data_IF_065629684721
#
_entry.id   IF_065629684721
#
_cell.length_a   1.000
_cell.length_b   1.000
_cell.length_c   1.000
_cell.angle_alpha   90.00
_cell.angle_beta   90.00
_cell.angle_gamma   90.00
#
_symmetry.space_group_name_H-M   'P 1'
#
loop_
_entity.id
_entity.type
_entity.pdbx_description
1 polymer ?
#
# COMPACT_ATOMS: atom_id res chain seq x y z
N UNK A 1 19.59 19.13 -14.54
CA UNK A 1 18.40 20.02 -13.99
C UNK A 1 17.50 19.44 -13.39
N UNK A 2 17.67 17.84 -13.22
CA UNK A 2 16.23 17.12 -12.59
C UNK A 2 16.61 17.37 -11.30
N UNK A 3 18.12 17.79 -11.06
CA UNK A 3 18.53 17.53 -9.35
C UNK A 3 17.42 18.80 -8.20
N UNK A 4 17.10 18.01 -6.90
CA UNK A 4 16.84 19.19 -6.27
C UNK A 4 17.83 20.31 -5.41
N UNK A 5 17.46 21.29 -5.04
CA UNK A 5 18.35 22.26 -4.39
C UNK A 5 18.90 21.22 -3.30
N UNK A 6 18.25 20.59 -2.58
CA UNK A 6 18.69 19.85 -1.60
C UNK A 6 20.53 18.75 -1.83
N UNK A 7 19.62 18.17 -3.17
CA UNK A 7 20.69 17.99 -3.92
C UNK A 7 22.32 18.80 -4.81
N UNK A 8 21.91 19.33 -5.06
CA UNK A 8 23.51 20.23 -5.19
C UNK A 8 23.86 20.59 -3.93
N UNK A 9 22.90 21.26 -3.05
CA UNK A 9 23.69 21.55 -1.63
C UNK A 9 24.90 20.66 -0.97
N UNK A 10 24.27 19.60 -1.13
CA UNK A 10 25.34 18.33 -0.83
C UNK A 10 26.56 17.98 -1.42
N UNK A 11 26.28 18.30 -2.88
CA UNK A 11 27.49 18.16 -4.07
C UNK A 11 28.43 19.78 -3.58
N UNK A 12 28.08 21.19 -3.73
CA UNK A 12 28.51 22.00 -2.90
C UNK A 12 29.38 22.13 -1.52
N UNK A 13 28.45 21.09 -0.23
CA UNK A 13 28.86 20.81 0.68
C UNK A 13 30.75 19.84 0.18
N UNK A 14 30.25 18.80 -0.90
CA UNK A 14 31.64 18.27 -1.30
C UNK A 14 32.99 18.43 -1.89
N UNK A 15 32.31 19.06 -2.21
CA UNK A 15 33.51 20.10 -3.21
C UNK A 15 34.09 21.14 -2.74
N UNK A 16 33.47 21.59 -1.49
CA UNK A 16 33.69 22.63 -0.56
C UNK A 16 33.17 24.08 -1.08
N UNK A 17 32.19 24.38 -1.70
CA UNK A 17 31.57 25.40 -2.33
C UNK A 17 30.34 26.03 -1.43
N UNK A 18 30.75 27.47 -1.27
CA UNK A 18 28.97 28.17 -0.77
C UNK A 18 28.11 27.03 -1.49
N UNK A 19 27.28 26.74 -0.32
CA UNK A 19 26.08 26.33 -0.28
C UNK A 19 24.51 27.43 -0.20
N UNK A 20 24.76 28.47 -0.70
CA UNK A 20 23.38 29.77 -0.20
C UNK A 20 23.50 30.45 -1.90
N UNK A 21 21.76 30.63 -1.69
CA UNK A 21 21.23 31.05 -3.55
C UNK A 21 19.92 30.20 -3.91
N UNK A 22 19.98 30.76 -5.05
CA UNK A 22 18.75 30.28 -5.82
C UNK A 22 19.61 29.16 -6.48
N UNK A 23 18.21 28.14 -7.01
CA UNK A 23 19.04 26.35 -7.81
C UNK A 23 20.00 27.07 -8.93
N UNK A 24 19.75 27.94 -9.45
CA UNK A 24 20.57 28.53 -10.94
C UNK A 24 21.98 28.88 -9.83
N UNK A 25 22.11 29.38 -8.83
CA UNK A 25 23.28 30.13 -8.62
C UNK A 25 24.03 28.69 -8.17
N UNK A 26 23.35 27.87 -7.45
CA UNK A 26 24.11 26.69 -6.96
C UNK A 26 24.44 25.86 -8.42
N UNK A 27 23.95 25.91 -9.26
CA UNK A 27 24.90 25.05 -10.26
C UNK A 27 25.47 25.61 -11.47
N UNK A 28 25.61 26.92 -11.35
CA UNK A 28 26.39 27.48 -11.77
C UNK A 28 27.66 27.44 -11.08
N UNK A 29 27.72 27.76 -9.90
CA UNK A 29 29.12 27.33 -8.93
C UNK A 29 29.47 26.33 -9.34
N UNK A 30 28.74 25.00 -9.17
CA UNK A 30 29.51 23.75 -8.67
C UNK A 30 30.30 23.32 -10.30
N UNK A 31 29.09 24.05 -11.83
CA UNK A 31 29.63 23.79 -12.77
C UNK A 31 31.22 24.33 -13.06
N UNK A 32 31.27 25.63 -12.19
CA UNK A 32 32.56 26.30 -12.38
C UNK A 32 33.35 25.39 -11.36
N UNK A 33 33.06 24.80 -10.16
CA UNK A 33 34.02 24.05 -9.31
C UNK A 33 34.47 23.27 -9.94
N UNK A 34 33.89 22.31 -10.80
CA UNK A 34 33.78 20.41 -11.94
C UNK A 34 35.20 21.02 -12.33
N UNK A 35 34.61 22.15 -13.62
CA UNK A 35 35.46 22.75 -14.65
C UNK A 35 37.54 22.96 -13.86
N UNK A 36 37.09 23.70 -12.66
CA UNK A 36 38.49 23.99 -12.42
C UNK A 36 39.04 22.94 -11.72
N UNK A 37 38.56 22.56 -11.53
CA UNK A 37 39.35 20.88 -10.58
C UNK A 37 39.28 19.95 -11.63
N UNK A 38 39.15 20.16 -12.96
CA UNK A 38 39.39 18.83 -13.91
C UNK A 38 38.21 17.62 -14.19
N UNK A 39 37.42 17.65 -12.87
CA UNK A 39 36.21 16.50 -12.69
C UNK A 39 35.23 16.62 -13.76
N UNK A 40 34.78 15.50 -14.19
CA UNK A 40 33.74 15.33 -15.02
C UNK A 40 32.36 15.76 -14.16
N UNK A 41 31.52 16.21 -14.36
CA UNK A 41 29.86 16.53 -14.32
C UNK A 41 29.35 14.77 -13.72
N UNK A 42 28.86 14.84 -12.19
CA UNK A 42 27.96 14.00 -11.84
C UNK A 42 26.93 13.22 -12.88
N UNK A 43 27.66 11.82 -13.01
CA UNK A 43 26.65 10.87 -14.21
C UNK A 43 24.86 10.89 -13.20
N UNK A 44 24.02 10.53 -13.92
CA UNK A 44 22.64 10.30 -13.47
C UNK A 44 22.94 9.24 -12.13
N UNK A 45 23.51 8.51 -12.00
CA UNK A 45 23.23 7.13 -10.73
C UNK A 45 24.21 7.88 -9.66
N UNK A 46 25.52 9.06 -10.03
CA UNK A 46 25.60 9.26 -8.63
C UNK A 46 24.42 10.18 -8.14
N UNK A 47 23.97 11.23 -9.19
CA UNK A 47 22.48 11.78 -8.59
C UNK A 47 21.64 11.15 -7.99
N UNK A 48 21.38 10.14 -7.99
CA UNK A 48 20.51 9.19 -7.70
C UNK A 48 20.82 8.64 -6.22
N UNK A 49 22.39 8.56 -5.96
CA UNK A 49 22.73 7.92 -4.91
C UNK A 49 23.01 9.37 -3.51
N UNK A 50 22.97 10.40 -4.62
CA UNK A 50 23.38 11.50 -3.64
C UNK A 50 21.93 12.15 -3.17
N UNK A 51 20.67 11.72 -3.88
CA UNK A 51 19.35 11.64 -3.32
C UNK A 51 18.92 10.91 -2.84
N UNK A 52 19.40 9.80 -2.62
CA UNK A 52 18.82 8.78 -1.45
C UNK A 52 19.98 9.50 0.12
N UNK A 53 20.88 10.05 0.26
CA UNK A 53 21.54 9.83 0.84
C UNK A 53 20.88 10.99 2.12
N UNK A 54 20.77 12.15 1.13
CA UNK A 54 20.22 13.57 1.23
C UNK A 54 18.87 13.19 2.01
N UNK A 55 18.16 12.23 1.19
CA UNK A 55 16.72 11.35 1.79
C UNK A 55 16.89 10.84 3.49
N UNK A 56 17.74 10.02 3.42
CA UNK A 56 18.28 8.82 4.66
C UNK A 56 18.71 10.29 5.89
N UNK A 57 19.53 11.33 5.57
CA UNK A 57 20.21 12.55 6.05
C UNK A 57 18.56 13.21 6.68
N UNK A 58 17.84 13.48 6.41
CA UNK A 58 16.59 14.07 6.68
C UNK A 58 15.68 12.90 7.23
N UNK A 59 15.76 12.08 7.36
CA UNK A 59 14.72 11.48 8.05
C UNK A 59 15.35 10.67 9.23
N UNK A 60 17.17 10.72 9.43
CA UNK A 60 17.59 10.53 10.93
C UNK A 60 17.85 12.36 11.28
N UNK A 61 17.38 13.26 10.76
CA UNK A 61 17.35 14.63 11.42
C UNK A 61 15.94 14.70 12.16
N UNK A 62 14.97 14.20 11.47
CA UNK A 62 13.31 13.91 11.76
C UNK A 62 13.44 13.30 12.73
N UNK A 63 14.08 12.26 13.34
CA UNK A 63 14.11 11.12 14.53
C UNK A 63 14.65 11.62 15.66
N UNK A 64 15.58 12.57 15.45
CA UNK A 64 16.78 12.92 16.52
C UNK A 64 16.14 14.16 16.90
N UNK A 65 15.44 14.77 15.97
CA UNK A 65 14.48 16.45 16.90
C UNK A 65 13.19 15.03 17.91
N UNK A 66 12.40 13.98 17.55
CA UNK A 66 11.90 13.65 17.96
C UNK A 66 12.11 12.91 19.74
N UNK A 67 13.42 12.27 19.56
CA UNK A 67 14.57 11.91 20.70
C UNK A 67 14.36 13.16 21.91
N UNK A 68 14.84 14.43 21.08
CA UNK A 68 15.08 15.28 22.22
C UNK A 68 14.14 16.07 22.55
N UNK A 69 12.54 15.99 22.10
CA UNK A 69 11.53 16.36 22.38
C UNK A 69 10.60 16.06 23.84
N UNK A 70 11.26 14.47 23.69
CA UNK A 70 10.26 12.91 24.70
C UNK A 70 11.41 13.51 25.98
N UNK A 71 13.07 13.21 26.11
CA UNK A 71 13.78 13.63 26.93
C UNK A 71 13.44 15.35 27.72
N UNK A 72 13.66 16.34 26.95
CA UNK A 72 12.85 17.49 27.72
C UNK A 72 11.39 17.77 28.44
N UNK A 73 10.43 16.40 28.23
CA UNK A 73 9.40 16.27 29.01
C UNK A 73 9.23 16.35 30.81
N UNK A 74 10.23 16.03 31.71
CA UNK A 74 10.23 15.70 32.93
C UNK A 74 9.93 17.07 33.74
N UNK A 75 9.42 17.18 34.53
CA UNK A 75 9.44 18.49 35.80
C UNK A 75 9.30 19.55 36.25
N UNK A 76 8.29 19.71 36.12
CA UNK A 76 7.67 21.18 37.17
C UNK A 76 6.18 21.77 37.00
N UNK A 77 5.94 21.76 38.16
CA UNK A 77 4.75 21.98 38.89
C UNK A 77 3.99 24.03 38.41
N UNK A 78 2.78 23.99 38.08
CA UNK A 78 2.51 25.19 38.59
C UNK A 78 2.66 26.45 37.54
N UNK A 79 1.55 26.84 36.97
CA UNK A 79 0.96 28.06 36.78
C UNK A 79 1.92 29.05 35.94
N UNK A 80 0.88 29.26 34.48
CA UNK A 80 -0.08 29.92 33.67
C UNK A 80 0.26 29.69 32.55
N UNK A 81 -0.42 30.55 32.12
CA UNK A 81 -0.94 30.42 30.36
C UNK A 81 0.13 30.89 29.24
N UNK A 82 0.77 30.13 28.65
CA UNK A 82 2.00 30.54 27.77
C UNK A 82 1.13 30.32 26.50
N UNK A 83 0.26 30.93 25.77
CA UNK A 83 0.09 30.32 23.74
C UNK A 83 1.38 29.90 23.34
N UNK A 84 1.63 28.63 23.16
CA UNK A 84 2.24 27.82 22.86
C UNK A 84 2.21 28.08 21.32
N UNK A 85 3.12 28.43 20.08
CA UNK A 85 3.37 28.24 18.65
C UNK A 85 3.69 26.61 18.18
N UNK A 86 2.91 25.57 18.53
CA UNK A 86 3.20 24.22 17.99
C UNK A 86 2.16 24.60 16.27
N UNK A 87 2.83 24.60 15.17
CA UNK A 87 2.60 24.34 14.32
C UNK A 87 3.10 23.76 13.08
N UNK A 88 4.69 24.60 12.94
CA UNK A 88 5.61 24.33 11.68
C UNK A 88 5.76 23.09 11.53
N UNK A 89 6.21 22.13 12.02
CA UNK A 89 6.65 20.48 12.12
C UNK A 89 5.49 19.79 10.99
N UNK A 90 4.64 19.92 11.46
CA UNK A 90 3.27 19.00 11.22
C UNK A 90 3.19 19.47 9.37
N UNK A 91 3.21 20.79 9.38
CA UNK A 91 2.55 21.46 8.50
C UNK A 91 3.64 21.34 7.10
N UNK A 92 4.75 20.96 7.73
CA UNK A 92 5.79 20.64 6.31
C UNK A 92 5.66 18.81 6.04
N UNK A 93 5.76 18.26 6.96
CA UNK A 93 4.93 16.86 6.65
C UNK A 93 3.88 16.65 5.91
N UNK A 94 2.96 17.54 6.27
CA UNK A 94 1.60 17.50 5.45
C UNK A 94 1.74 18.42 4.11
N UNK A 95 2.54 19.03 3.91
CA UNK A 95 2.85 19.84 2.74
C UNK A 95 3.84 18.72 1.34
N UNK A 96 4.59 18.23 2.10
CA UNK A 96 5.30 16.95 1.44
C UNK A 96 4.14 15.98 0.91
N UNK A 97 3.65 15.64 1.56
CA UNK A 97 2.31 14.45 1.68
C UNK A 97 1.34 14.85 0.61
N UNK A 98 0.94 16.31 0.65
CA UNK A 98 -0.07 16.90 -0.34
C UNK A 98 0.68 17.09 -1.71
N UNK A 99 1.83 17.12 -1.63
CA UNK A 99 2.94 17.21 -2.89
C UNK A 99 2.68 15.70 -3.71
N UNK A 100 3.66 15.05 -3.22
CA UNK A 100 3.60 13.59 -3.41
C UNK A 100 2.25 12.84 -4.24
N UNK A 101 0.87 13.39 -3.66
CA UNK A 101 -0.08 13.13 -4.11
C UNK A 101 -0.66 13.57 -4.97
N UNK A 102 -0.34 14.84 -5.31
CA UNK A 102 -0.27 15.86 -6.79
C UNK A 102 0.11 15.30 -7.59
N UNK A 103 1.75 14.96 -7.94
CA UNK A 103 2.51 14.29 -8.94
C UNK A 103 1.79 13.01 -8.90
N UNK A 104 1.19 12.18 -7.95
CA UNK A 104 0.62 10.70 -8.75
C UNK A 104 -0.63 11.15 -8.98
N UNK A 105 -1.25 12.19 -8.67
CA UNK A 105 -2.58 12.39 -9.61
C UNK A 105 -1.83 13.12 -11.52
N UNK A 106 -1.68 13.87 -11.36
CA UNK A 106 -0.37 14.41 -12.54
C UNK A 106 -0.34 13.15 -13.76
N UNK A 107 0.35 12.21 -13.15
CA UNK A 107 1.33 10.77 -13.54
C UNK A 107 0.16 9.76 -13.84
N UNK A 108 -1.19 9.97 -13.53
CA UNK A 108 -2.32 9.22 -13.40
C UNK A 108 -3.28 10.15 -14.77
N UNK A 109 -3.46 11.43 -14.80
CA UNK A 109 -4.06 11.92 -15.76
C UNK A 109 -3.05 11.84 -17.10
N UNK A 110 -1.68 11.91 -16.89
CA UNK A 110 -1.05 12.24 -18.20
C UNK A 110 -0.76 10.45 -19.14
N UNK A 111 -1.09 9.08 -18.10
CA UNK A 111 -1.52 8.00 -18.34
C UNK A 111 -2.87 7.95 -19.17
N UNK A 112 -3.82 8.37 -18.93
CA UNK A 112 -5.27 8.17 -19.27
C UNK A 112 -5.07 9.00 -20.32
N UNK A 113 -4.69 10.18 -20.51
CA UNK A 113 -4.27 10.81 -22.17
C UNK A 113 -3.02 10.33 -22.65
N UNK A 114 -2.26 9.71 -22.43
CA UNK A 114 -1.33 8.56 -23.38
C UNK A 114 -1.97 7.35 -23.83
N UNK A 115 -3.38 6.88 -23.06
CA UNK A 115 -4.19 5.49 -23.27
C UNK A 115 -5.13 6.18 -24.51
N UNK A 116 -5.79 7.83 -23.99
CA UNK A 116 -6.65 8.22 -25.08
C UNK A 116 -6.19 8.18 -26.07
N UNK A 117 -4.77 8.59 -27.06
CA UNK A 117 -3.86 9.07 -27.62
C UNK A 117 -3.60 7.74 -28.48
N UNK A 118 -2.91 6.71 -27.67
CA UNK A 118 -3.25 5.48 -28.51
C UNK A 118 -4.16 4.80 -29.35
N UNK A 119 -5.99 5.27 -28.81
CA UNK A 119 -6.95 4.50 -29.19
C UNK A 119 -7.16 5.27 -30.20
N UNK A 120 -6.83 7.19 -30.35
CA UNK A 120 -7.15 7.88 -31.48
C UNK A 120 -6.42 7.35 -32.84
N UNK A 121 -4.73 7.12 -32.17
CA UNK A 121 -3.89 6.31 -33.63
C UNK A 121 -4.38 5.30 -33.94
N UNK A 122 -5.34 4.21 -33.36
CA UNK A 122 -5.44 2.95 -33.64
C UNK A 122 -6.65 2.93 -34.61
N UNK A 123 -7.56 4.42 -34.38
CA UNK A 123 -8.82 4.18 -35.36
C UNK A 123 -8.60 5.26 -36.14
N UNK A 124 -7.35 6.13 -36.48
CA UNK A 124 -6.71 6.48 -37.39
C UNK A 124 -6.10 5.81 -38.53
N UNK A 125 -5.95 5.08 -37.66
CA UNK A 125 -4.70 3.38 -38.88
C UNK A 125 -6.29 2.55 -39.18
N UNK A 126 -6.89 2.58 -38.83
CA UNK A 126 -8.26 1.57 -39.10
C UNK A 126 -8.70 2.02 -40.67
N UNK A 127 -9.12 3.54 -40.61
CA UNK A 127 -9.76 4.54 -41.32
C UNK A 127 -8.76 4.03 -43.10
N UNK A 128 -7.45 4.44 -42.43
CA UNK A 128 -6.50 4.19 -43.56
C UNK A 128 -6.23 2.76 -44.22
N UNK A 129 -6.46 1.85 -43.50
CA UNK A 129 -6.62 0.70 -44.46
C UNK A 129 -8.25 0.07 -45.14
N UNK A 130 -9.28 1.13 -44.97
CA UNK A 130 -10.51 0.38 -45.65
C UNK A 130 -10.88 1.38 -47.18
N UNK A 131 -9.55 1.72 -47.28
CA UNK A 131 -9.46 2.15 -48.97
C UNK A 131 -8.31 1.86 -50.06
N UNK A 132 -7.62 0.66 -49.75
CA UNK A 132 -7.27 -0.10 -50.62
C UNK A 132 -7.81 -1.57 -51.29
N UNK A 133 -9.08 -1.91 -50.91
CA UNK A 133 -9.70 -3.22 -51.51
C UNK A 133 -10.28 -2.91 -52.66
N UNK A 134 -9.83 -2.50 -54.10
CA UNK A 134 -10.45 -2.85 -55.33
C UNK A 134 -9.34 -3.08 -56.58
N UNK A 135 -9.84 -4.12 -56.72
CA UNK A 135 -9.82 -4.94 -57.93
C UNK A 135 -8.80 -6.08 -58.17
N UNK A 136 -9.00 -7.24 -58.19
CA UNK A 136 -8.12 -8.26 -58.17
C UNK A 136 -8.37 -10.01 -58.57
N UNK A 137 -8.83 -9.93 -59.70
CA UNK A 137 -9.29 -11.14 -59.80
C UNK A 137 -8.39 -12.29 -59.85
N UNK A 138 -9.37 -13.45 -59.77
CA UNK A 138 -9.17 -15.24 -60.17
C UNK A 138 -8.20 -16.04 -60.15
N UNK A 139 -8.62 -17.07 -60.04
CA UNK A 139 -7.86 -18.12 -59.54
C UNK A 139 -8.13 -19.35 -58.36
N UNK A 140 -9.28 -20.38 -58.79
CA UNK A 140 -9.02 -21.71 -58.96
C UNK A 140 -7.71 -22.43 -57.62
N UNK A 141 -7.94 -23.35 -57.12
CA UNK A 141 -9.06 -24.57 -57.04
C UNK A 141 -8.41 -25.41 -56.11
N UNK A 142 -9.35 -26.38 -55.39
CA UNK A 142 -8.82 -27.83 -55.26
C UNK A 142 -8.86 -27.77 -53.02
N UNK A 143 -9.79 -28.28 -52.60
CA UNK A 143 -10.10 -29.51 -51.59
C UNK A 143 -8.75 -30.11 -51.11
N UNK A 144 -9.14 -31.51 -50.63
CA UNK A 144 -9.92 -31.76 -49.98
C UNK A 144 -9.89 -32.05 -48.26
N UNK A 145 -11.26 -32.53 -47.69
CA UNK A 145 -11.52 -33.54 -46.03
C UNK A 145 -9.89 -33.71 -45.56
N UNK A 146 -10.45 -33.45 -44.27
CA UNK A 146 -10.15 -34.66 -43.10
C UNK A 146 -11.22 -34.69 -42.16
N UNK A 147 -11.91 -35.12 -42.22
CA UNK A 147 -12.70 -35.57 -40.47
C UNK A 147 -12.16 -36.65 -39.99
N UNK A 148 -11.70 -35.72 -38.72
CA UNK A 148 -11.36 -36.91 -37.78
C UNK A 148 -12.48 -35.98 -36.57
N UNK A 149 -13.43 -36.70 -35.85
CA UNK A 149 -13.66 -37.12 -34.41
C UNK A 149 -12.69 -36.83 -33.20
N UNK A 150 -13.45 -35.85 -32.45
CA UNK A 150 -12.54 -35.95 -31.06
C UNK A 150 -13.65 -36.04 -30.17
N UNK A 151 -14.72 -37.18 -29.18
CA UNK A 151 -15.18 -37.32 -28.64
C UNK A 151 -14.19 -36.50 -26.86
N UNK A 152 -15.52 -36.41 -26.70
CA UNK A 152 -15.22 -35.84 -25.33
C UNK A 152 -14.26 -36.90 -24.45
N UNK A 153 -13.87 -36.46 -23.33
CA UNK A 153 -13.80 -37.34 -21.91
C UNK A 153 -14.07 -35.86 -20.69
N UNK A 154 -14.99 -35.94 -20.49
CA UNK A 154 -15.81 -35.74 -18.99
C UNK A 154 -14.54 -36.35 -17.82
N UNK A 155 -14.14 -35.49 -17.22
CA UNK A 155 -12.97 -35.67 -15.84
C UNK A 155 -13.54 -35.37 -14.74
N UNK A 156 -14.08 -35.25 -14.29
CA UNK A 156 -14.59 -35.53 -12.42
C UNK A 156 -14.02 -35.74 -11.55
N UNK A 157 -13.13 -35.25 -11.00
CA UNK A 157 -12.05 -35.48 -9.82
C UNK A 157 -12.66 -36.15 -8.55
N UNK A 158 -12.03 -37.06 -8.10
CA UNK A 158 -13.16 -37.91 -7.14
C UNK A 158 -12.47 -36.95 -5.86
N UNK A 159 -13.84 -36.87 -4.54
CA UNK A 159 -13.92 -36.15 -3.79
C UNK A 159 -12.55 -37.16 -2.69
N UNK A 160 -11.77 -37.26 -2.39
CA UNK A 160 -11.22 -37.91 -1.11
C UNK A 160 -11.55 -37.41 0.48
N UNK A 161 -12.58 -37.77 0.95
CA UNK A 161 -13.03 -37.37 1.89
C UNK A 161 -12.28 -38.68 3.14
N UNK A 162 -10.60 -37.50 3.53
CA UNK A 162 -9.99 -38.63 4.57
C UNK A 162 -10.03 -38.10 6.58
N UNK A 163 -11.13 -38.74 6.68
CA UNK A 163 -11.49 -38.56 8.28
C UNK A 163 -10.36 -39.03 8.97
N UNK A 164 -9.77 -37.96 9.33
CA UNK A 164 -8.32 -38.21 10.49
C UNK A 164 -9.16 -38.01 11.78
N UNK A 165 -10.31 -38.98 12.50
CA UNK A 165 -10.57 -39.48 14.17
C UNK A 165 -9.02 -39.26 14.94
N UNK A 166 -8.61 -38.43 15.43
CA UNK A 166 -7.71 -38.70 16.56
C UNK A 166 -8.26 -38.89 17.66
N UNK A 167 -8.08 -40.33 18.23
CA UNK A 167 -8.31 -40.97 19.40
C UNK A 167 -7.29 -40.16 20.76
N UNK A 168 -8.26 -40.17 21.51
CA UNK A 168 -7.79 -39.77 23.26
C UNK A 168 -6.94 -40.58 23.73
N UNK A 169 -5.98 -39.79 24.15
CA UNK A 169 -5.39 -40.64 25.46
C UNK A 169 -4.55 -42.37 25.73
N UNK A 170 -3.83 -42.21 26.77
CA UNK A 170 -3.73 -42.10 27.79
C UNK A 170 -1.97 -41.42 28.45
N UNK A 171 -1.98 -40.63 29.50
CA UNK A 171 -1.51 -40.96 31.12
C UNK A 171 -0.52 -41.69 31.31
N UNK A 172 0.84 -41.56 31.36
CA UNK A 172 1.56 -41.78 32.47
C UNK A 172 1.33 -42.41 33.70
N UNK A 173 2.42 -43.48 33.73
CA UNK A 173 2.48 -43.84 34.94
C UNK A 173 3.81 -44.79 35.18
N UNK A 174 4.77 -44.23 35.63
CA UNK A 174 6.02 -44.76 36.99
C UNK A 174 5.73 -46.46 36.30
N UNK A 175 7.44 -46.48 36.54
CA UNK A 175 8.31 -48.11 36.86
C UNK A 175 9.68 -47.63 37.10
N UNK A 176 10.13 -47.41 38.03
CA UNK A 176 11.50 -47.41 38.59
C UNK A 176 11.53 -48.99 38.46
N UNK A 177 12.66 -49.47 37.53
CA UNK A 177 13.30 -50.47 38.13
C UNK A 177 14.87 -50.52 37.16
N UNK A 178 15.38 -50.33 38.64
CA UNK A 178 17.26 -50.16 38.62
C UNK A 178 17.43 -51.99 38.35
N UNK A 179 18.13 -51.74 37.19
CA UNK A 179 18.49 -53.41 36.94
C UNK A 179 20.50 -52.75 36.65
N UNK A 180 21.41 -53.20 38.16
CA UNK A 180 23.24 -52.83 37.99
C UNK A 180 23.25 -54.17 36.81
N UNK A 181 23.79 -53.67 36.04
CA UNK A 181 24.95 -54.83 35.06
C UNK A 181 26.23 -54.41 35.03
N UNK A 182 26.88 -55.33 35.26
CA UNK A 182 28.40 -54.99 35.63
C UNK A 182 29.45 -54.19 34.65
N UNK A 183 30.60 -53.32 35.39
CA UNK A 183 31.69 -53.02 33.97
C UNK A 183 32.18 -54.15 33.43
N UNK A 184 31.70 -54.17 32.46
CA UNK A 184 32.90 -54.44 31.20
C UNK A 184 34.10 -53.56 31.32
N UNK A 185 34.59 -53.58 31.85
CA UNK A 185 36.52 -53.03 31.72
C UNK A 185 36.99 -53.70 30.57
N UNK A 186 36.98 -53.27 29.21
CA UNK A 186 37.58 -53.81 28.34
C UNK A 186 37.28 -52.40 27.00
N UNK A 187 38.45 -51.66 26.95
CA UNK A 187 38.23 -51.11 25.81
C UNK A 187 37.96 -49.02 25.79
N UNK A 188 38.47 -48.56 26.69
CA UNK A 188 38.34 -47.41 26.50
C UNK A 188 38.88 -46.72 25.52
N UNK A 189 38.46 -46.70 24.38
CA UNK A 189 38.49 -45.57 23.08
C UNK A 189 37.72 -44.32 23.84
N UNK A 190 38.12 -43.28 24.32
CA UNK A 190 38.37 -42.10 24.60
C UNK A 190 37.84 -41.50 23.10
N UNK A 191 36.72 -41.88 22.69
CA UNK A 191 35.49 -40.75 21.53
C UNK A 191 35.21 -39.46 22.43
N UNK A 192 36.91 -38.77 22.84
CA UNK A 192 36.56 -37.20 23.32
C UNK A 192 34.85 -36.69 22.98
N UNK A 193 34.62 -36.11 23.72
CA UNK A 193 32.91 -35.43 23.78
C UNK A 193 32.81 -34.85 22.25
N UNK A 194 32.16 -35.16 21.51
CA UNK A 194 31.93 -34.29 20.28
C UNK A 194 30.81 -33.54 20.86
N UNK A 195 31.76 -32.32 21.87
CA UNK A 195 31.29 -30.76 21.94
C UNK A 195 30.57 -30.29 20.73
N UNK A 196 29.39 -29.89 20.91
CA UNK A 196 28.86 -29.48 19.36
C UNK A 196 29.93 -28.19 18.82
N UNK A 197 30.96 -27.98 20.21
CA UNK A 197 32.00 -26.91 19.28
C UNK A 197 33.35 -27.22 19.27
N UNK A 198 33.65 -28.40 18.73
CA UNK A 198 34.64 -29.43 18.00
C UNK A 198 33.93 -30.04 16.28
N UNK A 199 33.12 -29.52 16.25
CA UNK A 199 32.76 -29.04 14.59
C UNK A 199 33.26 -28.93 13.70
N UNK A 200 34.67 -28.99 14.13
CA UNK A 200 35.77 -28.11 13.40
C UNK A 200 35.77 -27.77 11.83
N UNK A 201 35.76 -27.11 10.94
CA UNK A 201 35.56 -27.03 9.97
C UNK A 201 36.65 -27.42 8.91
N UNK A 202 36.89 -28.46 8.34
CA UNK A 202 37.52 -29.53 8.12
C UNK A 202 37.73 -29.17 6.16
N UNK A 203 38.47 -28.92 5.68
CA UNK A 203 38.39 -29.07 4.12
C UNK A 203 37.72 -30.42 3.22
N UNK A 204 37.89 -31.59 4.26
CA UNK A 204 37.08 -32.65 3.73
C UNK A 204 35.82 -32.76 4.34
N UNK A 205 35.36 -32.01 5.50
CA UNK A 205 33.65 -31.60 5.63
C UNK A 205 32.86 -31.26 4.94
N UNK A 206 33.66 -30.02 4.42
CA UNK A 206 33.85 -28.77 3.77
C UNK A 206 33.17 -29.41 2.05
N UNK A 207 34.16 -30.30 1.90
CA UNK A 207 33.76 -30.67 0.01
C UNK A 207 33.01 -31.93 0.53
N UNK A 208 32.52 -32.38 1.50
CA UNK A 208 31.44 -33.46 1.22
C UNK A 208 29.99 -32.56 1.18
N UNK A 209 29.72 -31.14 2.02
CA UNK A 209 28.88 -31.04 2.58
C UNK A 209 28.90 -29.94 1.28
N UNK A 210 29.48 -29.68 0.36
CA UNK A 210 29.43 -28.88 -0.99
C UNK A 210 29.06 -30.00 -2.29
N UNK A 211 29.75 -31.51 -1.81
CA UNK A 211 29.29 -32.11 -2.81
C UNK A 211 27.62 -32.74 -2.38
N UNK A 212 26.85 -33.04 -1.40
CA UNK A 212 25.70 -32.90 -0.85
C UNK A 212 25.01 -31.89 -0.95
N UNK A 213 25.08 -30.76 -1.25
CA UNK A 213 24.40 -29.41 -0.84
C UNK A 213 24.10 -29.66 -3.19
N UNK A 214 24.77 -29.94 -3.87
CA UNK A 214 25.07 -30.45 -5.32
C UNK A 214 24.38 -31.36 -5.77
N UNK A 215 24.18 -32.18 -5.17
CA UNK A 215 23.44 -33.55 -5.32
C UNK A 215 22.00 -33.15 -5.33
N UNK A 216 22.21 -32.80 -4.02
CA UNK A 216 20.53 -32.29 -3.61
C UNK A 216 19.81 -31.21 -4.67
N UNK A 217 21.02 -30.13 -5.10
CA UNK A 217 20.26 -29.40 -6.01
C UNK A 217 19.75 -30.01 -7.36
N UNK A 218 20.55 -30.94 -7.73
CA UNK A 218 20.48 -31.80 -9.26
C UNK A 218 19.15 -32.33 -9.13
N UNK A 219 19.17 -33.28 -8.02
CA UNK A 219 17.96 -33.99 -7.49
C UNK A 219 16.80 -32.93 -7.85
N UNK A 220 16.94 -32.09 -7.30
CA UNK A 220 15.47 -30.94 -7.04
C UNK A 220 15.40 -30.01 -8.50
N UNK A 221 16.05 -30.12 -9.71
CA UNK A 221 16.15 -29.75 -10.88
C UNK A 221 16.66 -28.43 -10.58
N UNK A 222 16.90 -27.54 -9.30
CA UNK A 222 17.31 -26.07 -8.93
C UNK A 222 18.34 -25.49 -10.56
N UNK A 223 18.19 -24.12 -10.78
CA UNK A 223 19.17 -23.37 -11.71
C UNK A 223 20.05 -23.09 -11.11
N UNK A 224 21.28 -22.99 -12.21
CA UNK A 224 22.70 -23.04 -11.96
C UNK A 224 22.68 -21.90 -11.01
N UNK A 225 22.51 -20.64 -11.16
CA UNK A 225 22.24 -19.41 -10.38
C UNK A 225 22.03 -19.65 -8.46
N UNK A 226 20.63 -20.00 -8.61
CA UNK A 226 20.46 -20.81 -6.66
C UNK A 226 21.02 -21.39 -6.56
N UNK A 227 21.81 -22.39 -7.29
CA UNK A 227 22.67 -23.27 -6.46
C UNK A 227 24.09 -23.09 -6.67
N UNK A 228 24.81 -22.10 -7.25
CA UNK A 228 25.64 -21.41 -6.61
C UNK A 228 25.88 -20.88 -5.19
N UNK A 229 23.99 -20.21 -4.82
CA UNK A 229 24.11 -19.41 -3.56
C UNK A 229 24.01 -20.78 -2.73
N UNK A 230 23.38 -21.25 -3.16
CA UNK A 230 23.27 -22.78 -1.98
C UNK A 230 24.18 -23.17 -1.54
N UNK A 231 25.33 -23.57 -2.37
CA UNK A 231 26.65 -23.84 -2.29
C UNK A 231 27.60 -22.83 -1.41
N UNK A 232 27.54 -21.94 -1.45
CA UNK A 232 27.99 -20.56 -1.03
C UNK A 232 27.01 -20.49 0.27
N UNK A 233 26.22 -20.64 0.59
CA UNK A 233 25.11 -20.99 2.08
C UNK A 233 25.77 -21.85 2.73
N UNK A 234 26.33 -23.33 2.48
CA UNK A 234 26.33 -23.91 3.10
C UNK A 234 28.19 -24.40 3.59
N UNK A 235 28.91 -23.14 3.43
CA UNK A 235 30.10 -23.03 3.52
C UNK A 235 30.04 -22.04 4.82
N UNK A 236 28.80 -21.60 5.72
CA UNK A 236 28.63 -20.80 6.49
C UNK A 236 28.85 -21.66 7.50
N UNK A 237 29.52 -21.24 9.13
CA UNK A 237 29.41 -21.95 10.19
C UNK A 237 27.86 -21.92 10.77
N UNK A 238 27.56 -23.23 11.22
CA UNK A 238 26.00 -23.68 11.35
C UNK A 238 25.04 -22.37 11.77
N UNK A 239 25.60 -21.74 13.16
CA UNK A 239 25.15 -20.53 13.45
C UNK A 239 24.32 -19.71 12.91
N UNK A 240 25.43 -19.51 11.77
CA UNK A 240 25.23 -18.27 10.64
C UNK A 240 23.75 -18.39 9.93
N UNK A 241 24.05 -20.26 9.36
CA UNK A 241 23.18 -20.61 8.50
C UNK A 241 21.75 -20.60 9.29
N UNK A 242 21.58 -21.10 10.29
CA UNK A 242 20.34 -21.21 11.11
C UNK A 242 19.77 -19.85 11.08
N UNK A 243 20.59 -18.75 11.40
CA UNK A 243 20.24 -17.25 11.42
C UNK A 243 19.37 -17.47 10.25
N UNK A 244 20.38 -17.27 8.77
CA UNK A 244 20.08 -16.90 8.00
C UNK A 244 18.86 -17.39 7.19
N UNK A 245 18.72 -18.70 7.71
CA UNK A 245 17.46 -19.65 7.50
C UNK A 245 16.63 -19.28 7.94
N UNK A 246 15.99 -18.33 9.43
CA UNK A 246 15.11 -18.40 9.99
C UNK A 246 15.02 -16.75 9.80
N UNK A 247 15.85 -15.94 9.29
CA UNK A 247 15.39 -14.62 8.57
C UNK A 247 14.97 -14.97 7.55
N UNK A 248 14.87 -15.79 6.53
CA UNK A 248 14.60 -16.09 5.20
C UNK A 248 13.18 -16.67 5.29
N UNK A 249 13.07 -17.81 6.01
CA UNK A 249 11.59 -18.08 6.52
C UNK A 249 10.96 -17.03 7.20
N UNK A 250 11.00 -16.36 7.92
CA UNK A 250 10.20 -14.72 8.98
C UNK A 250 9.18 -14.31 7.26
N UNK A 251 10.79 -14.01 6.80
CA UNK A 251 10.66 -13.08 5.25
C UNK A 251 9.67 -13.48 4.36
N UNK A 252 9.81 -15.13 3.74
CA UNK A 252 8.81 -15.44 3.34
C UNK A 252 7.83 -15.63 3.99
N UNK A 253 7.52 -15.85 5.17
CA UNK A 253 6.37 -16.22 5.71
C UNK A 253 5.34 -14.36 5.73
N UNK A 254 6.24 -13.67 5.85
CA UNK A 254 5.64 -12.06 5.93
C UNK A 254 5.66 -12.02 4.70
N UNK A 255 6.02 -12.49 3.55
CA UNK A 255 5.44 -12.02 2.04
C UNK A 255 4.71 -12.48 1.51
N UNK A 256 4.19 -13.84 2.05
CA UNK A 256 2.73 -14.56 1.78
C UNK A 256 1.60 -13.61 2.86
N UNK A 257 1.87 -13.48 3.87
CA UNK A 257 1.07 -12.93 4.72
C UNK A 257 0.53 -10.95 3.65
N UNK A 258 1.41 -10.57 3.27
CA UNK A 258 1.55 -9.14 2.46
C UNK A 258 0.68 -9.66 0.96
N UNK A 259 1.09 -11.08 0.22
CA UNK A 259 0.33 -11.16 -0.97
C UNK A 259 -1.19 -11.12 -0.37
N UNK A 260 -1.42 -12.13 1.09
CA UNK A 260 -2.88 -12.66 1.14
C UNK A 260 -3.88 -11.46 1.28
N UNK A 261 -2.85 -10.17 2.26
CA UNK A 261 -3.60 -9.13 2.64
C UNK A 261 -3.48 -8.19 1.23
N UNK A 262 -2.83 -7.79 0.47
CA UNK A 262 -3.13 -7.51 -1.11
C UNK A 262 -4.46 -8.44 -2.10
N UNK A 263 -4.57 -9.48 -1.78
CA UNK A 263 -5.29 -10.23 -2.68
C UNK A 263 -6.91 -10.12 -2.14
N UNK A 264 -7.16 -9.69 -0.56
CA UNK A 264 -7.92 -9.14 0.42
C UNK A 264 -8.48 -7.98 -0.16
N UNK A 265 -7.67 -7.05 0.16
CA UNK A 265 -7.83 -5.70 -0.25
C UNK A 265 -8.31 -5.51 -1.55
N UNK A 266 -7.64 -5.96 -2.50
CA UNK A 266 -7.86 -5.83 -3.95
C UNK A 266 -9.66 -6.67 -4.05
N UNK A 267 -10.02 -7.69 -3.34
CA UNK A 267 -11.21 -8.36 -3.50
C UNK A 267 -12.70 -7.42 -3.49
N UNK A 268 -13.36 -7.88 -4.11
CA UNK A 268 -15.06 -7.23 -4.33
C UNK A 268 -15.63 -6.93 -2.81
N UNK A 269 -15.47 -7.80 -2.07
CA UNK A 269 -15.91 -8.30 -0.89
C UNK A 269 -15.34 -6.95 0.04
N UNK A 270 -14.02 -6.82 0.15
CA UNK A 270 -13.57 -5.47 0.32
C UNK A 270 -14.34 -3.90 0.49
N UNK A 271 -14.27 -4.08 -1.01
CA UNK A 271 -14.94 -2.51 -2.04
C UNK A 271 -16.14 -2.70 -1.44
N UNK A 272 -16.90 -3.70 -1.66
CA UNK A 272 -18.10 -3.69 -0.95
C UNK A 272 -18.76 -2.94 -0.13
N UNK A 273 -17.83 -3.65 0.79
CA UNK A 273 -18.02 -3.50 2.43
C UNK A 273 -17.46 -2.43 3.36
N UNK A 274 -16.48 -2.33 2.79
CA UNK A 274 -15.24 -1.49 3.43
C UNK A 274 -15.16 -0.35 3.04
N UNK A 275 -15.54 -0.12 1.84
CA UNK A 275 -15.06 1.41 1.07
C UNK A 275 -16.44 1.92 1.09
N UNK A 276 -17.62 1.11 1.22
CA UNK A 276 -19.36 1.98 0.69
C UNK A 276 -19.48 2.72 2.70
N UNK A 277 -19.01 1.46 3.66
CA UNK A 277 -19.00 1.98 4.82
C UNK A 277 -18.24 3.29 5.34
N UNK A 278 -16.79 3.62 4.46
CA UNK A 278 -16.01 4.11 5.13
C UNK A 278 -16.34 5.42 4.57
N UNK A 279 -16.89 5.67 3.19
CA UNK A 279 -17.66 6.33 2.68
C UNK A 279 -18.96 7.46 3.36
N UNK A 280 -19.67 6.20 4.30
CA UNK A 280 -20.80 6.92 4.75
C UNK A 280 -20.41 7.34 6.17
N UNK A 281 -19.36 6.75 6.61
CA UNK A 281 -18.43 7.44 7.85
C UNK A 281 -17.87 8.79 7.15
N UNK A 282 -17.85 8.72 6.25
CA UNK A 282 -17.08 10.57 6.15
C UNK A 282 -18.76 11.81 6.07
N UNK A 283 -19.60 10.67 5.91
CA UNK A 283 -20.92 11.54 5.95
C UNK A 283 -21.10 11.85 7.44
N UNK A 284 -20.95 10.89 8.20
CA UNK A 284 -21.31 11.20 9.56
C UNK A 284 -21.04 12.28 10.25
N UNK A 285 -21.99 13.08 11.15
CA UNK A 285 -22.22 14.46 11.44
C UNK A 285 -21.04 13.98 12.99
N UNK A 286 -20.93 12.90 13.60
CA UNK A 286 -20.09 13.14 14.39
C UNK A 286 -18.77 13.26 14.46
N UNK A 287 -18.37 12.55 13.11
CA UNK A 287 -16.84 12.60 12.79
C UNK A 287 -16.33 14.06 12.18
N UNK A 288 -16.41 14.65 13.00
CA UNK A 288 -15.33 16.21 11.84
C UNK A 288 -14.70 15.65 11.12
N UNK A 289 -14.97 16.46 9.63
CA UNK A 289 -14.65 16.22 8.56
C UNK A 289 -13.16 16.41 8.22
N UNK A 290 -12.17 17.40 9.00
CA UNK A 290 -10.83 17.70 9.45
C UNK A 290 -10.47 17.33 10.53
N UNK A 291 -10.71 16.32 11.24
CA UNK A 291 -10.14 16.15 12.12
C UNK A 291 -8.80 15.05 11.41
N UNK A 292 -7.31 15.62 12.76
CA UNK A 292 -6.24 15.24 12.37
C UNK A 292 -6.15 13.83 13.07
N UNK A 293 -6.03 12.53 12.40
CA UNK A 293 -5.79 11.05 12.67
C UNK A 293 -7.74 10.10 12.41
N UNK A 294 -8.24 10.75 11.52
CA UNK A 294 -8.87 10.65 10.84
C UNK A 294 -8.91 8.70 10.15
N UNK A 295 -7.80 9.02 9.69
CA UNK A 295 -6.95 7.34 8.71
C UNK A 295 -7.15 6.38 10.62
N UNK A 296 -6.33 6.58 11.88
CA UNK A 296 -6.07 6.17 12.74
C UNK A 296 -7.99 5.87 13.51
N UNK A 297 -8.70 7.20 13.31
CA UNK A 297 -9.54 6.44 14.06
C UNK A 297 -10.14 5.62 13.28
N UNK A 298 -10.69 5.62 11.48
CA UNK A 298 -11.32 4.52 10.75
C UNK A 298 -10.22 3.42 11.22
N UNK A 299 -9.53 2.81 11.33
CA UNK A 299 -8.09 1.82 11.46
C UNK A 299 -8.76 1.33 12.39
N UNK A 300 -9.29 2.04 13.87
CA UNK A 300 -9.17 1.98 15.03
C UNK A 300 -10.91 1.47 15.11
N UNK A 301 -11.52 2.12 14.69
CA UNK A 301 -13.31 1.38 14.48
C UNK A 301 -13.22 -0.09 13.87
N UNK A 302 -12.33 -0.08 12.74
CA UNK A 302 -12.52 -1.44 11.88
C UNK A 302 -12.05 -2.44 12.58
N UNK A 303 -10.80 -2.54 13.56
CA UNK A 303 -10.53 -2.99 14.45
C UNK A 303 -11.73 -3.26 15.82
N UNK A 304 -11.90 -1.97 16.47
CA UNK A 304 -13.04 -2.75 17.35
C UNK A 304 -13.87 -3.34 17.02
N UNK A 305 -14.79 -3.47 15.40
CA UNK A 305 -16.10 -3.66 14.49
C UNK A 305 -15.96 -4.63 13.74
N UNK A 306 -14.67 -5.41 13.60
CA UNK A 306 -14.97 -6.64 12.03
C UNK A 306 -15.88 -7.18 11.98
N UNK A 307 -17.03 -7.62 12.23
CA UNK A 307 -18.34 -7.97 12.12
C UNK A 307 -18.79 -6.70 10.99
N UNK A 308 -18.83 -5.56 11.60
CA UNK A 308 -19.69 -4.83 10.48
C UNK A 308 -18.85 -4.26 9.50
N UNK A 309 -17.57 -4.82 9.48
CA UNK A 309 -16.83 -4.71 8.03
C UNK A 309 -16.51 -5.69 7.03
N UNK A 310 -17.65 -6.88 7.96
CA UNK A 310 -17.73 -8.26 6.83
C UNK A 310 -15.78 -8.69 7.13
N UNK A 311 -14.91 -8.53 7.81
CA UNK A 311 -13.46 -8.81 7.64
C UNK A 311 -12.87 -10.12 8.19
N UNK A 312 -12.64 -10.86 7.12
CA UNK A 312 -12.19 -12.25 7.70
C UNK A 312 -11.40 -12.64 8.90
N UNK A 313 -11.71 -13.04 9.77
CA UNK A 313 -11.14 -14.07 11.08
C UNK A 313 -9.50 -14.03 10.83
N UNK A 314 -8.63 -14.36 9.82
CA UNK A 314 -7.78 -14.28 9.18
C UNK A 314 -7.38 -12.79 8.94
N UNK A 315 -7.70 -12.18 8.47
CA UNK A 315 -7.28 -10.77 8.25
C UNK A 315 -7.29 -9.74 9.22
N UNK A 316 -7.71 -10.01 10.54
CA UNK A 316 -8.10 -8.70 11.50
C UNK A 316 -6.81 -8.38 12.16
N UNK A 317 -5.82 -9.18 12.31
CA UNK A 317 -4.61 -8.79 12.66
C UNK A 317 -3.62 -7.57 11.69
N UNK A 318 -3.94 -7.84 10.31
CA UNK A 318 -3.52 -7.38 9.68
C UNK A 318 -4.65 -5.66 8.99
N UNK A 319 -5.49 -5.75 9.70
CA UNK A 319 -6.21 -4.40 9.90
C UNK A 319 -4.82 -2.98 9.88
N UNK A 320 -4.17 -3.79 11.32
CA UNK A 320 -3.13 -2.93 11.55
C UNK A 320 -1.74 -2.42 10.85
N UNK A 321 -1.57 -3.11 9.61
CA UNK A 321 -0.86 -3.26 8.77
C UNK A 321 -0.46 -2.26 8.11
N UNK A 322 0.55 -1.36 7.91
CA UNK A 322 0.56 -0.23 7.00
C UNK A 322 0.65 -0.57 5.36
N UNK A 323 0.47 -1.68 4.87
CA UNK A 323 -0.39 -1.87 3.60
C UNK A 323 -1.95 -1.34 3.59
N UNK A 324 -2.32 -2.38 4.83
CA UNK A 324 -3.71 -1.93 5.08
C UNK A 324 -4.35 -0.51 5.08
N UNK A 325 -3.18 0.20 6.27
CA UNK A 325 -3.25 2.05 6.37
C UNK A 325 -3.29 2.74 4.82
N UNK A 326 -1.81 2.33 4.02
CA UNK A 326 -1.57 3.04 2.88
C UNK A 326 -3.04 2.96 2.05
N UNK A 327 -3.69 1.76 2.07
CA UNK A 327 -5.07 1.43 1.02
C UNK A 327 -6.07 2.74 1.47
N UNK A 328 -6.15 2.35 2.91
CA UNK A 328 -7.13 3.13 3.59
C UNK A 328 -7.38 4.49 3.55
N UNK A 329 -6.12 5.25 3.30
CA UNK A 329 -5.92 6.45 3.12
C UNK A 329 -6.00 6.67 1.49
N UNK A 330 -5.32 5.80 0.83
CA UNK A 330 -6.05 6.11 -0.77
C UNK A 330 -7.97 6.14 -0.77
N UNK A 331 -8.17 5.56 0.03
CA UNK A 331 -9.68 5.38 -0.36
C UNK A 331 -10.88 6.39 0.15
N UNK A 332 -10.37 6.77 1.20
CA UNK A 332 -10.46 8.18 1.77
C UNK A 332 -10.42 9.38 1.38
N UNK A 333 -9.09 9.48 0.55
CA UNK A 333 -8.46 10.51 -0.40
C UNK A 333 -9.80 10.24 -1.14
N UNK A 334 -9.96 9.65 -1.95
CA UNK A 334 -10.55 9.27 -3.23
C UNK A 334 -12.08 9.73 -2.79
N UNK A 335 -12.66 9.10 -1.80
CA UNK A 335 -13.38 9.30 -1.62
C UNK A 335 -14.56 10.85 -1.27
N UNK A 336 -12.94 11.70 -0.15
CA UNK A 336 -13.60 13.33 -0.14
C UNK A 336 -13.21 14.04 -1.47
N UNK A 337 -12.03 13.43 -2.57
CA UNK A 337 -12.60 13.88 -4.04
C UNK A 337 -13.40 13.95 -4.56
N UNK A 338 -14.24 13.26 -4.38
CA UNK A 338 -15.54 12.58 -5.04
C UNK A 338 -16.90 13.16 -4.41
N UNK A 339 -16.70 13.30 -3.06
CA UNK A 339 -17.78 13.81 -2.49
C UNK A 339 -17.64 15.68 -2.83
N UNK A 340 -16.56 16.32 -3.04
CA UNK A 340 -16.06 17.90 -3.04
C UNK A 340 -16.40 17.77 -4.63
N UNK A 341 -16.20 17.26 -5.31
CA UNK A 341 -16.60 17.51 -6.84
C UNK A 341 -18.12 17.36 -7.17
N UNK A 342 -18.72 15.82 -6.18
CA UNK A 342 -20.21 16.04 -6.43
C UNK A 342 -20.98 17.21 -5.69
N UNK A 343 -20.45 18.13 -4.45
CA UNK A 343 -21.05 19.31 -4.40
C UNK A 343 -20.61 20.31 -5.32
N UNK A 344 -19.57 20.13 -6.07
CA UNK A 344 -19.23 21.62 -6.59
C UNK A 344 -20.44 21.16 -8.05
N UNK A 345 -20.08 19.84 -8.39
CA UNK A 345 -21.16 19.48 -9.35
C UNK A 345 -22.46 19.99 -9.45
N UNK A 346 -23.09 19.47 -8.02
CA UNK A 346 -24.22 19.35 -7.51
C UNK A 346 -24.72 21.11 -7.41
N UNK A 347 -23.40 22.17 -7.39
CA UNK A 347 -24.01 23.55 -7.42
C UNK A 347 -24.10 24.19 -8.51
N UNK A 348 -23.43 23.63 -9.36
CA UNK A 348 -23.15 24.41 -11.18
C UNK A 348 -24.66 23.72 -11.70
N UNK A 349 -25.28 22.62 -11.68
CA UNK A 349 -26.06 22.25 -11.92
C UNK A 349 -27.58 22.71 -11.21
N UNK A 350 -26.98 23.62 -9.85
CA UNK A 350 -28.12 24.01 -9.26
C UNK A 350 -28.85 22.84 -8.60
N UNK A 351 -28.89 21.68 -8.17
CA UNK A 351 -29.56 20.46 -7.76
C UNK A 351 -30.42 20.70 -6.65
N UNK A 352 -31.61 20.75 -6.48
CA UNK A 352 -32.32 20.65 -4.99
C UNK A 352 -31.35 19.88 -3.50
N UNK A 353 -31.54 19.99 -2.92
CA UNK A 353 -30.90 19.81 -1.21
C UNK A 353 -31.04 18.28 -1.55
N UNK A 354 -32.47 17.67 -1.42
CA UNK A 354 -32.54 16.32 -1.70
C UNK A 354 -31.85 15.56 -2.24
N UNK A 355 -31.95 15.96 -3.77
CA UNK A 355 -31.17 15.09 -4.91
C UNK A 355 -29.81 15.23 -5.07
N UNK A 356 -28.94 16.45 -4.37
CA UNK A 356 -27.80 16.76 -4.04
C UNK A 356 -27.19 15.60 -2.99
N UNK A 357 -28.17 15.42 -1.94
CA UNK A 357 -27.79 14.31 -0.79
C UNK A 357 -27.89 12.78 -0.98
N UNK A 358 -29.08 12.28 -1.60
CA UNK A 358 -29.09 11.45 -2.58
C UNK A 358 -27.84 11.10 -3.76
N UNK A 359 -27.58 11.69 -3.90
CA UNK A 359 -26.44 11.59 -4.91
C UNK A 359 -24.89 11.51 -4.01
N UNK A 360 -25.02 12.25 -3.05
CA UNK A 360 -23.61 12.11 -1.66
C UNK A 360 -23.68 11.09 -1.13
N UNK A 361 -25.06 10.53 -0.72
CA UNK A 361 -25.63 9.28 0.11
C UNK A 361 -24.60 7.80 -0.70
N UNK A 362 -23.80 7.72 -1.81
CA UNK A 362 -22.91 6.53 -2.13
C UNK A 362 -23.95 5.62 -2.29
N UNK A 363 -24.96 5.06 -2.97
CA UNK A 363 -26.05 4.14 -2.85
C UNK A 363 -25.82 3.06 -1.64
N UNK A 364 -25.01 3.46 -0.87
CA UNK A 364 -25.55 3.20 0.82
C UNK A 364 -26.97 3.84 1.07
N UNK A 365 -27.60 2.23 2.64
CA UNK A 365 -28.92 2.59 2.83
C UNK A 365 -28.40 3.77 4.18
N UNK A 366 -27.77 4.62 3.58
CA UNK A 366 -27.88 5.84 4.91
C UNK A 366 -28.82 6.74 4.55
N UNK A 367 -29.41 6.97 5.69
CA UNK A 367 -31.15 7.53 6.09
C UNK A 367 -30.37 8.78 6.45
N UNK A 368 -30.58 10.11 5.86
CA UNK A 368 -30.01 11.17 5.91
C UNK A 368 -30.73 12.12 7.30
N UNK A 369 -30.39 11.54 8.42
CA UNK A 369 -30.92 12.31 9.75
C UNK A 369 -30.56 13.90 9.96
N UNK A 370 -31.40 14.90 10.44
CA UNK A 370 -30.63 16.60 10.58
C UNK A 370 -29.42 16.71 11.11
N UNK A 371 -28.74 15.97 12.05
CA UNK A 371 -27.86 16.07 12.19
C UNK A 371 -26.59 16.05 10.97
N UNK A 372 -26.86 15.77 10.08
CA UNK A 372 -26.35 15.53 8.71
C UNK A 372 -26.32 16.76 7.98
N UNK A 373 -27.41 17.58 7.97
CA UNK A 373 -27.48 18.45 6.95
C UNK A 373 -26.90 19.89 8.24
N UNK A 374 -27.65 19.81 9.21
CA UNK A 374 -26.40 20.79 10.32
C UNK A 374 -25.26 21.36 10.30
N UNK A 375 -24.75 19.85 9.86
CA UNK A 375 -23.09 19.50 9.19
C UNK A 375 -22.55 20.37 8.10
N UNK A 376 -23.25 19.97 6.81
CA UNK A 376 -23.46 20.44 5.32
C UNK A 376 -23.56 21.99 5.43
N UNK A 377 -24.51 22.37 6.67
CA UNK A 377 -24.55 23.77 6.40
C UNK A 377 -22.95 24.60 6.80
N UNK A 378 -22.28 24.21 7.59
CA UNK A 378 -21.25 24.67 8.03
C UNK A 378 -19.70 24.73 7.18
N UNK A 379 -19.88 23.56 6.02
CA UNK A 379 -19.02 23.04 5.12
C UNK A 379 -19.48 23.41 4.21
N UNK A 380 -20.25 24.08 3.86
CA UNK A 380 -20.75 24.99 2.49
C UNK A 380 -20.62 26.22 1.98
N UNK A 381 -20.11 27.28 1.78
CA UNK A 381 -19.76 28.64 1.58
C UNK A 381 -21.24 28.91 1.87
N UNK A 382 -21.17 29.93 2.41
CA UNK A 382 -22.52 30.64 2.78
C UNK A 382 -22.97 31.04 1.96
N UNK A 383 -23.20 31.39 0.75
CA UNK A 383 -23.29 31.64 -0.77
C UNK A 383 -24.27 30.40 -1.46
N UNK A 384 -23.77 29.20 -1.20
CA UNK A 384 -24.41 27.76 -0.94
C UNK A 384 -25.90 27.71 -0.73
N UNK A 385 -25.73 28.67 1.20
CA UNK A 385 -27.03 28.21 2.16
C UNK A 385 -27.82 29.58 1.42
N UNK A 386 -27.37 30.46 0.94
CA UNK A 386 -27.85 32.26 0.30
C UNK A 386 -28.74 31.60 -0.58
N UNK A 387 -28.59 30.74 -1.57
CA UNK A 387 -28.85 30.59 -2.74
C UNK A 387 -30.01 28.94 -2.61
N UNK A 388 -29.93 28.59 -2.03
CA UNK A 388 -30.49 27.35 -1.04
C UNK A 388 -31.78 28.06 -0.44
N UNK A 389 -31.76 29.15 0.53
CA UNK A 389 -32.72 29.93 1.32
C UNK A 389 -33.49 30.78 0.01
N UNK A 390 -33.09 31.68 -0.77
CA UNK A 390 -33.53 32.32 -2.15
C UNK A 390 -34.25 31.07 -2.37
N UNK A 391 -33.93 29.94 -3.28
CA UNK A 391 -35.21 29.05 -4.01
C UNK A 391 -35.84 28.73 -3.09
N UNK A 392 -35.65 28.00 -1.83
CA UNK A 392 -36.57 27.61 -0.62
C UNK A 392 -37.73 29.13 -0.96
N UNK A 393 -37.56 30.06 -0.18
CA UNK A 393 -38.28 31.38 -0.20
C UNK A 393 -39.38 31.65 -1.60
N UNK A 394 -38.64 31.34 -3.10
CA UNK A 394 -39.65 31.18 -3.99
C UNK A 394 -39.88 30.70 -4.45
N UNK A 395 -40.05 29.16 -3.93
CA UNK A 395 -40.97 28.16 -3.75
C UNK A 395 -42.21 28.48 -2.66
N UNK A 396 -41.82 29.05 -1.57
CA UNK A 396 -42.68 29.31 -0.24
C UNK A 396 -43.56 30.99 -1.07
N UNK A 397 -43.03 31.37 -1.83
CA UNK A 397 -44.08 32.42 -2.28
C UNK A 397 -45.00 32.12 -3.25
N UNK A 398 -44.34 31.07 -4.41
CA UNK A 398 -45.50 30.24 -5.38
C UNK A 398 -46.50 29.28 -4.04
N UNK A 399 -46.09 28.93 -3.36
CA UNK A 399 -46.33 27.67 -2.94
C UNK A 399 -48.06 28.81 -2.27
N UNK A 400 -47.87 29.83 -1.49
CA UNK A 400 -48.82 31.11 -0.98
C UNK A 400 -49.88 31.26 -2.24
N UNK A 401 -49.64 31.42 -3.41
CA UNK A 401 -50.42 31.27 -4.25
C UNK A 401 -51.27 29.50 -4.53
N UNK A 402 -51.18 28.66 -3.68
CA UNK A 402 -51.59 27.24 -3.61
C UNK A 402 -52.80 27.20 -2.21
N UNK A 403 -54.07 26.46 -2.56
CA UNK A 403 -54.75 26.03 -1.48
C UNK A 403 -53.89 25.52 -0.36
N UNK A 404 -54.35 25.61 0.66
CA UNK A 404 -53.52 25.31 1.69
C UNK A 404 -52.89 23.51 1.69
N UNK A 405 -54.05 23.01 1.00
CA UNK A 405 -53.83 21.50 1.32
C UNK A 405 -52.32 20.88 0.28
N UNK A 406 -52.76 21.45 -1.34
CA UNK A 406 -51.66 21.58 -1.91
C UNK A 406 -49.81 21.92 -1.80
N UNK A 407 -50.21 23.37 -0.41
CA UNK A 407 -49.04 23.99 -0.10
C UNK A 407 -47.76 23.27 0.45
N UNK A 408 -48.37 22.38 1.27
CA UNK A 408 -47.80 21.60 1.87
C UNK A 408 -46.71 20.16 1.01
N UNK A 409 -47.28 20.14 0.08
CA UNK A 409 -46.95 19.10 -0.65
C UNK A 409 -45.79 19.58 -1.73
N UNK A 410 -46.46 20.73 -2.33
CA UNK A 410 -45.63 21.49 -3.13
C UNK A 410 -44.23 22.49 -2.04
N UNK A 411 -44.14 22.65 -0.93
CA UNK A 411 -43.15 22.90 -0.29
C UNK A 411 -42.08 21.88 -0.31
N UNK A 412 -42.71 20.57 -0.46
CA UNK A 412 -42.03 18.70 0.32
C UNK A 412 -41.21 18.45 -0.77
N UNK A 413 -41.56 19.01 -1.75
CA UNK A 413 -40.81 18.82 -3.20
C UNK A 413 -39.97 19.74 -3.61
#
# INVERSE_FOLDING_TARGET
DAATVDVLKYFCRDIGVHQTGKKADLLARLKAAFERDGRALPNPHELACAQETVLAQSLLAKTARKRKADEEGGDSSEGQPVRKKRGTVEDAARIENEASLRQELELEDRRAQEAQARRDNDDARSDSSSRHRGSGAAGTSGGPLDQRDRRGSGFEPPETEQSFQSSAGPNSSLHSRSHSMPESVLGRRNRQGTSLDDWEWTPRSKRRLMDCANSSCDEQGTSAEDRQSIVAISQEPLPVLLISALAKQSRQRQAVQEADVQNYLASPSFKSNVTNKLQSTLLDPKLSSYVKNMLTRCMRHIRLHPGTYHTPSDMQEFVSSELFAVHLSRILTRARAQLRKKLIDGKAEEKDIYSLMKSLAFKSSFEVNDEHWGRKKKALPNTFWAFVDDKLNDRRKEALKLPEDERKAHISR
#
